data_IF_951182715387
#
_entry.id   IF_951182715387
#
_cell.length_a   1.000
_cell.length_b   1.000
_cell.length_c   1.000
_cell.angle_alpha   90.00
_cell.angle_beta   90.00
_cell.angle_gamma   90.00
#
_symmetry.space_group_name_H-M   'P 1'
#
loop_
_entity.id
_entity.type
_entity.pdbx_description
1 polymer ?
#
# COMPACT_ATOMS: atom_id res chain seq x y z
N UNK A 1 -12.63 0.91 17.06
CA UNK A 1 -11.73 0.15 16.89
C UNK A 1 -10.00 0.79 16.49
N UNK A 2 -9.42 1.16 17.68
CA UNK A 2 -8.55 2.56 17.98
C UNK A 2 -7.61 2.39 16.91
N UNK A 3 -7.50 3.41 16.05
CA UNK A 3 -6.51 4.00 15.11
C UNK A 3 -5.11 3.66 15.42
N UNK A 4 -4.88 3.46 17.12
CA UNK A 4 -3.63 3.00 17.39
C UNK A 4 -3.36 1.76 17.84
N UNK A 5 -3.57 0.77 16.96
CA UNK A 5 -3.49 -0.57 17.60
C UNK A 5 -2.77 -1.47 16.30
N UNK A 6 -2.87 -0.32 15.05
CA UNK A 6 -2.09 -0.88 13.68
C UNK A 6 -1.03 -0.39 13.70
N UNK A 7 -0.38 0.80 14.63
CA UNK A 7 0.39 1.74 14.27
C UNK A 7 1.81 1.34 14.90
N UNK A 8 1.71 0.35 15.73
CA UNK A 8 2.99 -0.09 16.67
C UNK A 8 3.94 -0.52 16.08
N UNK A 9 4.41 -0.80 15.05
CA UNK A 9 5.34 -0.82 14.92
C UNK A 9 6.65 -0.94 13.03
N UNK A 10 5.63 -0.10 12.34
CA UNK A 10 6.35 0.53 10.69
C UNK A 10 6.56 1.88 11.10
N UNK A 11 8.27 2.27 11.19
CA UNK A 11 9.05 3.38 10.71
C UNK A 11 8.23 4.52 10.60
N UNK A 12 7.92 5.11 11.47
CA UNK A 12 7.71 6.58 12.47
C UNK A 12 8.99 7.13 11.97
N UNK A 13 9.93 7.48 11.44
CA UNK A 13 11.11 8.46 11.98
C UNK A 13 10.57 9.65 12.89
N UNK A 14 9.38 10.21 12.21
CA UNK A 14 9.08 11.26 12.50
C UNK A 14 8.09 11.43 13.81
N UNK A 15 7.13 10.18 14.13
CA UNK A 15 6.43 10.23 15.36
C UNK A 15 7.75 9.93 16.68
N UNK A 16 8.79 9.24 16.72
CA UNK A 16 9.79 9.26 17.74
C UNK A 16 10.41 10.45 18.11
N UNK A 17 10.51 11.32 17.50
CA UNK A 17 11.21 12.98 17.89
C UNK A 17 9.92 13.83 18.41
N UNK A 18 9.01 14.01 17.80
CA UNK A 18 7.81 14.93 17.73
C UNK A 18 6.63 14.94 18.55
N UNK A 19 5.84 13.10 18.68
CA UNK A 19 4.96 12.62 19.58
C UNK A 19 3.71 13.02 18.53
N UNK A 20 4.24 14.28 17.42
CA UNK A 20 2.89 14.73 16.01
C UNK A 20 2.17 13.74 14.85
N UNK A 21 1.15 13.05 15.77
CA UNK A 21 1.00 12.66 14.08
C UNK A 21 1.17 13.24 12.52
N UNK A 22 1.83 12.50 11.78
CA UNK A 22 2.01 12.77 10.53
C UNK A 22 1.20 13.46 9.48
N UNK A 23 -0.69 12.89 9.73
CA UNK A 23 -1.49 13.50 9.25
C UNK A 23 -1.63 15.36 9.77
N UNK A 24 -1.36 15.36 11.13
CA UNK A 24 -1.18 17.20 11.14
C UNK A 24 -0.45 17.79 10.99
N UNK A 25 0.58 17.15 10.30
CA UNK A 25 2.18 17.68 9.68
C UNK A 25 1.56 18.54 8.60
N UNK A 26 1.10 17.26 7.73
CA UNK A 26 0.78 17.39 6.53
C UNK A 26 -0.79 18.65 6.07
N UNK A 27 -1.66 18.42 7.27
CA UNK A 27 -2.62 19.55 7.20
C UNK A 27 -1.68 21.04 7.65
N UNK A 28 -0.93 20.99 8.45
CA UNK A 28 -0.18 22.02 9.07
C UNK A 28 0.81 22.68 7.49
N UNK A 29 1.39 21.63 6.74
CA UNK A 29 2.47 22.44 5.96
C UNK A 29 1.03 22.45 4.66
N UNK A 30 0.09 21.88 4.37
CA UNK A 30 -0.88 22.69 3.34
C UNK A 30 -1.67 23.87 4.11
N UNK A 31 -1.67 24.00 5.13
CA UNK A 31 -2.60 25.35 5.69
C UNK A 31 -1.37 26.51 5.21
N UNK A 32 0.30 26.00 5.77
CA UNK A 32 0.99 27.06 5.43
C UNK A 32 1.48 27.79 4.05
N UNK A 33 0.96 26.54 3.08
CA UNK A 33 1.08 26.66 1.44
C UNK A 33 0.61 28.07 0.67
N UNK A 34 -0.70 27.99 1.81
CA UNK A 34 -1.65 28.68 1.01
C UNK A 34 -2.06 29.64 1.50
N UNK A 35 -1.50 30.12 2.61
CA UNK A 35 -0.89 31.48 3.48
C UNK A 35 -0.91 32.52 2.61
N UNK A 36 -1.66 33.58 2.32
CA UNK A 36 -0.92 34.89 1.47
C UNK A 36 0.50 35.23 1.22
N UNK A 37 1.55 34.99 2.67
CA UNK A 37 2.29 35.73 2.84
C UNK A 37 3.38 34.61 2.40
N UNK A 38 3.26 33.42 1.90
CA UNK A 38 4.27 32.63 1.18
C UNK A 38 3.64 32.26 -0.08
N UNK A 39 2.63 32.35 -0.65
CA UNK A 39 2.35 32.61 -2.02
C UNK A 39 2.87 30.92 -2.91
N UNK A 40 3.18 30.10 -2.21
CA UNK A 40 3.48 28.47 -2.69
C UNK A 40 2.40 28.52 -3.51
N UNK A 41 1.00 28.16 -3.07
CA UNK A 41 -0.40 27.64 -3.82
C UNK A 41 -1.17 28.52 -3.53
N UNK A 42 -2.10 28.82 -4.43
CA UNK A 42 -3.08 29.90 -4.61
C UNK A 42 -4.67 28.12 -4.23
N UNK A 43 -5.75 29.45 -3.69
CA UNK A 43 -6.77 28.28 -3.32
C UNK A 43 -7.14 27.66 -4.72
N UNK A 44 -6.99 27.89 -5.89
CA UNK A 44 -7.52 27.48 -7.54
C UNK A 44 -7.00 26.10 -7.18
N UNK A 45 -5.40 26.10 -6.97
CA UNK A 45 -4.71 24.81 -6.78
C UNK A 45 -5.47 24.04 -6.37
N UNK A 46 -5.39 24.52 -5.67
CA UNK A 46 -6.40 23.07 -3.98
C UNK A 46 -7.55 22.81 -4.41
N UNK A 47 -8.18 23.46 -5.72
CA UNK A 47 -9.67 22.96 -5.59
C UNK A 47 -9.24 22.11 -6.89
N UNK A 48 -8.17 22.17 -7.68
CA UNK A 48 -7.62 21.10 -8.76
C UNK A 48 -7.38 19.64 -7.86
N UNK A 49 -7.46 19.27 -6.59
CA UNK A 49 -6.79 18.02 -6.17
C UNK A 49 -7.78 17.36 -6.03
N UNK A 50 -7.75 16.37 -6.49
CA UNK A 50 -8.56 14.84 -6.97
C UNK A 50 -8.56 14.05 -5.67
N UNK A 51 -10.25 14.48 -4.72
CA UNK A 51 -10.00 13.65 -4.29
C UNK A 51 -11.11 12.31 -3.83
N UNK A 52 -11.02 11.87 -5.42
CA UNK A 52 -11.52 10.50 -5.79
C UNK A 52 -11.03 9.48 -4.63
N UNK A 53 -9.82 9.45 -5.10
CA UNK A 53 -8.95 8.64 -4.22
C UNK A 53 -8.51 8.73 -2.66
N UNK A 54 -9.21 9.84 -2.19
CA UNK A 54 -9.22 10.10 -0.57
C UNK A 54 -11.15 9.16 -0.32
N UNK A 55 -11.46 10.01 -0.97
CA UNK A 55 -12.97 8.78 -1.07
C UNK A 55 -13.24 8.08 -0.74
N UNK A 56 -12.39 7.24 -2.13
CA UNK A 56 -12.32 6.10 -2.41
C UNK A 56 -11.61 5.31 -0.75
N UNK A 57 -10.46 5.67 -0.42
CA UNK A 57 -9.72 4.60 0.68
C UNK A 57 -10.68 5.12 2.06
N UNK A 58 -11.65 6.00 2.06
CA UNK A 58 -12.51 6.20 3.01
C UNK A 58 -13.34 5.39 3.12
N UNK A 59 -14.24 4.97 2.05
CA UNK A 59 -15.50 4.09 1.81
C UNK A 59 -14.83 2.53 1.75
N UNK A 60 -14.13 2.39 1.28
CA UNK A 60 -13.19 0.98 1.33
C UNK A 60 -13.12 0.40 2.56
N UNK A 61 -12.34 1.73 3.86
CA UNK A 61 -11.96 1.19 4.76
C UNK A 61 -13.16 1.25 5.78
N UNK A 62 -14.28 2.41 5.69
CA UNK A 62 -15.52 1.89 5.76
C UNK A 62 -16.45 1.20 5.62
N UNK A 63 -16.23 0.27 4.41
CA UNK A 63 -16.83 -0.76 4.08
C UNK A 63 -16.03 -2.15 4.77
N UNK A 64 -14.63 -2.23 5.09
CA UNK A 64 -13.81 -3.24 5.59
C UNK A 64 -14.42 -2.91 7.16
N UNK A 65 -14.58 -2.42 7.83
CA UNK A 65 -15.07 -1.95 9.07
C UNK A 65 -16.86 -2.69 9.41
N UNK A 66 -17.65 -2.58 8.75
CA UNK A 66 -19.18 -3.27 8.17
C UNK A 66 -18.80 -4.45 8.40
N UNK A 67 -18.12 -4.82 7.34
CA UNK A 67 -17.88 -6.41 6.56
C UNK A 67 -17.13 -7.09 8.31
N UNK A 68 -16.26 -6.31 8.87
CA UNK A 68 -15.95 -7.18 10.17
C UNK A 68 -16.52 -6.99 11.31
N UNK A 69 -17.20 -6.17 10.88
CA UNK A 69 -18.53 -6.20 12.27
C UNK A 69 -19.63 -7.23 11.80
N UNK A 70 -20.21 -7.25 10.47
CA UNK A 70 -20.45 -8.61 10.32
C UNK A 70 -20.20 -10.01 10.16
N UNK A 71 -19.28 -9.80 10.75
CA UNK A 71 -18.34 -11.21 10.22
C UNK A 71 -18.28 -11.88 8.84
N UNK A 72 -18.74 -11.00 8.19
CA UNK A 72 -18.72 -10.96 6.46
C UNK A 72 -17.35 -11.27 5.98
N UNK A 73 -16.30 -10.24 6.90
CA UNK A 73 -14.59 -10.56 6.50
C UNK A 73 -14.04 -11.50 6.70
N UNK A 74 -14.13 -12.40 7.72
CA UNK A 74 -13.37 -13.45 8.00
C UNK A 74 -13.84 -14.45 7.35
N UNK A 75 -14.94 -15.18 6.61
CA UNK A 75 -15.64 -15.15 5.50
C UNK A 75 -15.01 -15.12 4.35
N UNK A 76 -14.93 -13.92 3.82
CA UNK A 76 -13.85 -13.73 2.43
C UNK A 76 -12.73 -13.89 2.48
N UNK A 77 -12.19 -13.59 3.38
CA UNK A 77 -10.57 -13.85 3.97
C UNK A 77 -9.94 -15.01 3.89
N UNK A 78 -10.84 -15.94 4.42
CA UNK A 78 -10.34 -17.53 4.56
C UNK A 78 -10.87 -17.82 3.16
N UNK A 79 -11.59 -17.70 2.37
CA UNK A 79 -12.27 -17.53 0.39
C UNK A 79 -10.90 -17.32 0.30
N UNK A 80 -10.20 -15.75 0.54
CA UNK A 80 -9.38 -15.51 -0.95
C UNK A 80 -7.93 -15.81 -0.10
N UNK A 81 -7.58 -15.92 0.89
CA UNK A 81 -6.53 -16.42 1.50
C UNK A 81 -6.05 -17.81 1.58
N UNK A 82 -7.14 -18.60 1.94
CA UNK A 82 -6.91 -19.77 2.66
C UNK A 82 -6.06 -20.73 2.07
N UNK A 83 -6.04 -21.13 0.72
CA UNK A 83 -5.10 -21.50 -0.56
C UNK A 83 -3.31 -21.20 0.17
N UNK A 84 -3.04 -19.59 0.40
CA UNK A 84 -1.85 -18.90 0.74
C UNK A 84 -1.57 -19.61 2.21
N UNK A 85 -2.47 -19.78 3.36
CA UNK A 85 -1.68 -20.04 4.52
C UNK A 85 -0.43 -21.06 4.67
N UNK A 86 -1.36 -22.23 3.83
CA UNK A 86 -0.47 -23.37 3.96
C UNK A 86 1.13 -22.58 3.06
N UNK A 87 1.29 -22.19 2.89
CA UNK A 87 2.61 -21.45 1.74
C UNK A 87 3.50 -20.55 2.52
N UNK A 88 2.74 -20.10 4.10
CA UNK A 88 3.29 -19.14 4.42
C UNK A 88 4.12 -19.55 6.37
N UNK A 89 5.19 -20.43 6.04
CA UNK A 89 5.75 -21.44 6.26
C UNK A 89 7.10 -20.66 6.84
N UNK A 90 7.68 -20.46 5.78
CA UNK A 90 9.41 -19.61 6.07
C UNK A 90 8.96 -18.13 5.65
N UNK A 91 10.04 -17.37 6.11
CA UNK A 91 9.92 -16.07 5.94
C UNK A 91 10.48 -15.30 4.45
N UNK A 92 11.20 -16.02 3.95
CA UNK A 92 11.64 -16.21 2.39
C UNK A 92 10.23 -16.41 1.68
N UNK A 93 9.68 -17.48 1.79
CA UNK A 93 8.48 -18.02 0.80
C UNK A 93 7.27 -17.38 1.05
N UNK A 94 6.94 -16.26 2.29
CA UNK A 94 5.86 -15.61 2.67
C UNK A 94 6.43 -14.38 1.96
N UNK A 95 7.61 -14.21 1.40
CA UNK A 95 7.25 -12.86 1.51
C UNK A 95 7.12 -13.01 -0.32
N UNK A 96 7.78 -14.05 -0.97
CA UNK A 96 7.65 -14.76 -2.54
C UNK A 96 5.80 -14.35 -2.53
N UNK A 97 5.31 -15.76 -1.70
CA UNK A 97 4.31 -15.77 -2.28
C UNK A 97 2.97 -14.53 -2.02
N UNK A 98 3.54 -13.23 -0.71
CA UNK A 98 2.27 -12.28 -0.40
C UNK A 98 3.03 -11.02 -1.35
N UNK A 99 4.06 -11.12 -2.42
CA UNK A 99 4.45 -10.39 -3.53
C UNK A 99 3.82 -10.55 -4.43
N UNK A 100 4.01 -11.51 -4.96
CA UNK A 100 3.08 -12.33 -6.54
C UNK A 100 2.24 -12.49 -6.48
N UNK A 101 1.29 -12.44 -5.36
CA UNK A 101 -0.44 -12.73 -5.30
C UNK A 101 -0.59 -11.35 -5.22
N UNK A 102 0.20 -10.12 -4.30
CA UNK A 102 -0.39 -8.70 -4.43
C UNK A 102 -0.09 -8.37 -5.47
N UNK A 103 1.16 -8.40 -6.40
CA UNK A 103 1.52 -7.84 -8.16
C UNK A 103 0.11 -8.62 -8.73
N UNK A 104 -0.02 -9.97 -8.82
CA UNK A 104 -1.14 -10.32 -9.61
C UNK A 104 -2.43 -9.58 -9.51
N UNK A 105 -2.81 -9.10 -8.10
CA UNK A 105 -4.08 -8.50 -8.02
C UNK A 105 -3.93 -7.33 -8.02
N UNK A 106 -3.05 -6.42 -7.93
CA UNK A 106 -2.96 -5.17 -8.96
C UNK A 106 -2.95 -5.45 -10.37
N UNK A 107 -2.49 -6.06 -11.03
CA UNK A 107 -2.90 -6.44 -12.29
C UNK A 107 -4.49 -5.76 -12.81
N UNK A 108 -5.03 -6.82 -11.97
CA UNK A 108 -6.52 -6.57 -12.26
C UNK A 108 -7.56 -5.14 -11.66
N UNK A 109 -6.62 -4.42 -11.06
CA UNK A 109 -6.55 -3.12 -10.77
C UNK A 109 -6.33 -1.74 -11.06
N UNK A 110 -7.20 -0.78 -11.52
CA UNK A 110 -6.16 -0.02 -12.42
C UNK A 110 -5.59 0.93 -11.15
N UNK A 111 -5.10 0.97 -9.92
CA UNK A 111 -4.56 1.68 -9.77
C UNK A 111 -3.49 1.14 -8.00
N UNK A 112 -2.71 1.46 -7.34
CA UNK A 112 -2.45 0.93 -6.23
C UNK A 112 -3.20 1.29 -5.15
N UNK A 113 -3.60 2.39 -5.28
CA UNK A 113 -4.39 3.08 -4.16
C UNK A 113 -5.81 2.20 -3.85
N UNK A 114 -6.45 1.52 -5.80
CA UNK A 114 -7.49 0.96 -5.48
C UNK A 114 -7.23 -0.57 -4.84
N UNK A 115 -6.14 -1.45 -5.44
CA UNK A 115 -5.36 -2.28 -4.86
C UNK A 115 -5.64 -2.15 -3.04
N UNK A 116 -4.43 -1.24 -2.33
CA UNK A 116 -4.21 -0.84 -0.75
C UNK A 116 -5.49 -0.91 -0.01
N UNK A 117 -6.45 -0.03 -0.64
CA UNK A 117 -7.56 0.39 0.16
C UNK A 117 -8.34 -0.75 0.27
N UNK A 118 -8.72 -1.54 -1.05
CA UNK A 118 -9.88 -2.98 -0.54
C UNK A 118 -9.14 -4.08 -0.47
N UNK A 119 -8.05 -4.61 -0.75
CA UNK A 119 -7.02 -5.50 -0.10
C UNK A 119 -6.73 -5.42 1.49
N UNK A 120 -6.15 -4.16 1.99
CA UNK A 120 -5.22 -3.90 3.77
C UNK A 120 -6.97 -4.55 4.27
N UNK A 121 -7.56 -4.24 4.26
CA UNK A 121 -8.95 -4.61 5.70
C UNK A 121 -8.88 -6.45 5.53
N UNK A 122 -8.75 -6.85 4.44
CA UNK A 122 -8.56 -8.13 4.19
C UNK A 122 -7.12 -9.25 4.68
N UNK A 123 -6.40 -8.10 4.61
CA UNK A 123 -5.33 -8.75 4.71
C UNK A 123 -4.79 -8.70 6.20
N UNK A 124 -5.27 -7.68 6.63
CA UNK A 124 -5.27 -7.75 8.43
C UNK A 124 -5.96 -8.06 9.04
N UNK A 125 -7.53 -8.69 8.83
CA UNK A 125 -7.75 -9.73 9.34
C UNK A 125 -7.30 -11.10 9.47
N UNK A 126 -7.00 -11.23 8.15
CA UNK A 126 -6.04 -12.44 7.64
C UNK A 126 -4.59 -12.33 8.31
N UNK A 127 -4.13 -12.23 8.86
CA UNK A 127 -2.71 -11.69 9.79
C UNK A 127 -3.41 -12.01 10.71
N UNK A 128 -4.09 -11.22 11.74
CA UNK A 128 -4.71 -11.00 13.02
C UNK A 128 -5.56 -12.35 13.44
N UNK A 129 -6.34 -13.17 12.72
CA UNK A 129 -6.98 -14.84 12.95
C UNK A 129 -6.08 -15.72 12.53
N UNK A 130 -4.87 -15.33 12.00
CA UNK A 130 -3.56 -16.63 11.98
C UNK A 130 -2.11 -16.27 12.77
N UNK A 131 -2.49 -15.64 13.44
CA UNK A 131 -1.49 -14.73 14.56
C UNK A 131 0.04 -14.55 13.56
N UNK A 132 -0.24 -14.14 12.88
CA UNK A 132 1.02 -13.31 11.83
C UNK A 132 1.10 -12.04 12.35
N UNK A 133 1.93 -11.29 12.04
CA UNK A 133 2.57 -9.87 12.40
C UNK A 133 1.72 -9.15 11.15
N UNK A 134 0.74 -8.34 11.36
CA UNK A 134 -0.08 -7.88 10.31
C UNK A 134 0.74 -6.36 10.04
N UNK A 135 2.18 -6.10 10.94
CA UNK A 135 2.49 -5.19 9.78
C UNK A 135 3.37 -5.68 9.14
N UNK A 136 3.66 -6.92 8.95
CA UNK A 136 5.29 -7.62 8.24
C UNK A 136 4.35 -8.19 6.91
N UNK A 137 3.18 -8.22 7.01
CA UNK A 137 2.12 -8.73 5.85
C UNK A 137 1.55 -7.39 5.36
N UNK A 138 1.33 -6.30 5.89
CA UNK A 138 1.04 -5.20 5.20
C UNK A 138 2.34 -4.31 4.50
N UNK A 139 3.23 -4.53 5.08
CA UNK A 139 4.51 -3.81 4.24
C UNK A 139 5.15 -4.51 2.94
N UNK A 140 5.01 -5.82 2.94
CA UNK A 140 5.41 -6.36 2.36
C UNK A 140 3.97 -6.40 0.52
N UNK A 141 2.41 -6.37 1.10
CA UNK A 141 1.69 -5.99 0.28
C UNK A 141 1.22 -4.67 -0.22
N UNK A 142 2.15 -3.70 0.60
CA UNK A 142 2.47 -2.59 0.37
C UNK A 142 3.42 -1.95 -0.61
N UNK A 143 4.42 -3.18 -1.24
CA UNK A 143 5.63 -3.05 -2.29
C UNK A 143 5.14 -3.70 -3.17
N UNK A 144 4.24 -4.65 -2.66
CA UNK A 144 3.46 -5.53 -3.53
C UNK A 144 2.65 -4.55 -4.98
N UNK A 145 1.95 -3.92 -4.54
CA UNK A 145 1.37 -2.67 -5.08
C UNK A 145 2.70 -1.81 -5.98
N UNK A 146 3.97 -1.70 -5.83
CA UNK A 146 4.61 -1.07 -6.53
C UNK A 146 4.48 -1.33 -7.89
N UNK A 147 5.11 -2.65 -8.43
CA UNK A 147 5.28 -3.16 -9.81
C UNK A 147 4.16 -3.11 -10.47
N UNK A 148 4.53 -2.33 -11.50
CA UNK A 148 4.00 -1.76 -12.78
C UNK A 148 4.16 -2.23 -14.07
N UNK A 149 2.84 -3.11 -14.86
CA UNK A 149 3.81 -3.23 -15.86
C UNK A 149 3.05 -3.04 -17.27
N UNK A 150 1.53 -2.39 -17.25
CA UNK A 150 0.97 -1.48 -17.90
C UNK A 150 0.52 -0.30 -17.60
N UNK A 151 0.61 0.46 -18.72
CA UNK A 151 0.58 2.21 -18.50
C UNK A 151 -0.42 2.18 -17.91
N UNK A 152 -1.99 1.86 -17.97
CA UNK A 152 -2.97 2.24 -16.75
C UNK A 152 -3.08 1.95 -15.67
N UNK A 153 -2.05 0.80 -14.74
CA UNK A 153 -1.87 1.11 -13.42
C UNK A 153 -1.24 2.28 -12.87
N UNK A 154 -1.17 3.50 -13.88
CA UNK A 154 -0.56 4.79 -13.30
C UNK A 154 -1.19 6.29 -13.84
N UNK A 155 -1.41 6.55 -13.25
CA UNK A 155 -1.82 7.96 -14.01
C UNK A 155 -0.33 8.62 -14.54
N UNK A 156 0.66 8.35 -13.98
CA UNK A 156 2.42 9.54 -14.44
C UNK A 156 2.66 8.14 -15.58
N UNK A 157 2.47 6.89 -16.08
CA UNK A 157 3.32 6.32 -16.77
C UNK A 157 1.89 6.68 -17.94
N UNK A 158 0.69 6.46 -18.10
CA UNK A 158 -0.31 7.14 -19.22
C UNK A 158 0.28 8.46 -19.20
N UNK A 159 0.58 9.27 -18.95
CA UNK A 159 1.24 10.86 -19.36
C UNK A 159 2.36 10.73 -19.88
N UNK A 160 3.61 9.72 -19.46
CA UNK A 160 4.49 9.59 -19.97
C UNK A 160 4.45 8.73 -21.40
N UNK A 161 3.48 8.21 -21.40
CA UNK A 161 2.76 7.17 -23.00
C UNK A 161 2.51 8.30 -23.65
N UNK A 162 1.58 8.88 -22.93
CA UNK A 162 0.79 10.24 -24.09
C UNK A 162 1.77 11.22 -24.93
N UNK A 163 2.86 11.41 -24.15
CA UNK A 163 4.07 12.27 -24.63
C UNK A 163 4.80 11.05 -25.78
N UNK A 164 4.68 9.88 -26.12
CA UNK A 164 6.03 9.22 -27.02
C UNK A 164 7.05 8.76 -26.33
N UNK A 165 7.26 8.64 -25.04
CA UNK A 165 8.54 8.81 -24.25
C UNK A 165 8.67 7.41 -24.63
N UNK A 166 7.77 6.17 -24.27
CA UNK A 166 8.80 5.08 -24.19
C UNK A 166 6.96 4.44 -24.70
N UNK A 167 7.67 2.87 -25.40
CA UNK A 167 6.05 1.91 -25.53
C UNK A 167 5.95 1.62 -24.76
N UNK A 168 4.64 0.05 -25.32
CA UNK A 168 4.14 -0.15 -24.11
C UNK A 168 4.86 -1.62 -24.15
N UNK A 169 6.13 -1.78 -25.14
CA UNK A 169 6.91 -3.15 -24.97
C UNK A 169 8.10 -2.82 -24.18
N UNK A 170 8.56 -1.31 -23.57
CA UNK A 170 9.62 -1.13 -23.28
C UNK A 170 8.72 -1.08 -21.66
N UNK A 171 7.22 -0.76 -21.65
CA UNK A 171 7.07 -0.97 -19.97
C UNK A 171 6.96 -2.46 -19.50
N UNK A 172 6.64 -3.45 -20.48
CA UNK A 172 6.36 -4.74 -20.33
C UNK A 172 7.77 -5.62 -19.99
N UNK A 173 8.67 -4.97 -21.17
CA UNK A 173 9.86 -5.93 -20.58
C UNK A 173 10.46 -4.95 -19.11
N UNK A 174 10.78 -3.73 -19.39
CA UNK A 174 11.48 -3.32 -18.20
C UNK A 174 10.08 -2.91 -17.06
N UNK A 175 9.10 -2.61 -16.98
CA UNK A 175 8.35 -2.57 -15.48
C UNK A 175 7.93 -4.99 -14.97
N UNK A 176 8.75 -5.35 -15.80
CA UNK A 176 8.70 -7.00 -15.46
C UNK A 176 10.22 -7.29 -15.08
N UNK A 177 10.91 -6.61 -15.67
CA UNK A 177 12.34 -6.46 -14.97
C UNK A 177 12.45 -5.74 -13.70
N UNK A 178 11.89 -4.97 -13.53
CA UNK A 178 12.06 -4.21 -11.74
C UNK A 178 10.92 -4.55 -11.02
N UNK A 179 9.69 -5.51 -11.36
CA UNK A 179 9.20 -5.99 -10.36
C UNK A 179 10.15 -7.60 -9.74
N UNK A 180 10.49 -7.80 -10.75
CA UNK A 180 11.76 -9.01 -10.68
C UNK A 180 12.61 -8.28 -9.21
N UNK A 181 13.28 -7.16 -9.83
CA UNK A 181 14.44 -6.68 -9.01
C UNK A 181 14.03 -6.49 -7.65
N UNK A 182 12.59 -5.59 -7.55
CA UNK A 182 12.03 -5.16 -6.20
C UNK A 182 11.41 -6.98 -5.72
N UNK A 183 11.11 -7.79 -6.02
CA UNK A 183 10.93 -8.67 -5.17
C UNK A 183 12.47 -9.33 -4.62
N UNK A 184 13.17 -9.35 -5.57
CA UNK A 184 14.81 -9.67 -4.87
C UNK A 184 15.23 -8.86 -3.80
N UNK A 185 15.06 -7.63 -3.71
CA UNK A 185 15.06 -6.60 -3.17
C UNK A 185 14.49 -6.70 -1.44
N UNK A 186 13.30 -6.51 -2.13
CA UNK A 186 12.37 -7.17 -0.92
C UNK A 186 12.65 -8.39 0.02
N UNK A 187 12.80 -9.56 -0.76
CA UNK A 187 12.90 -10.63 0.12
C UNK A 187 14.73 -10.22 0.71
N UNK A 188 15.41 -9.42 0.19
CA UNK A 188 16.64 -9.37 1.41
C UNK A 188 16.44 -8.43 2.57
N UNK A 189 15.49 -7.38 2.30
CA UNK A 189 14.81 -6.90 3.27
C UNK A 189 14.20 -6.95 4.45
N UNK A 190 13.57 -8.05 3.93
CA UNK A 190 12.77 -8.76 5.27
C UNK A 190 13.60 -9.41 5.61
N UNK A 191 14.23 -10.65 5.13
CA UNK A 191 15.45 -11.27 5.45
C UNK A 191 16.58 -10.65 6.68
N UNK A 192 17.04 -9.70 6.25
CA UNK A 192 18.40 -9.43 7.01
C UNK A 192 18.27 -7.92 7.44
N UNK A 193 17.03 -7.02 7.20
CA UNK A 193 17.00 -5.10 7.97
C UNK A 193 16.19 -5.58 8.59
N UNK A 194 14.88 -5.98 7.99
CA UNK A 194 13.34 -6.44 9.21
C UNK A 194 13.34 -6.96 10.43
N UNK A 195 14.78 -8.08 10.76
CA UNK A 195 14.91 -8.62 12.25
C UNK A 195 15.69 -7.31 12.56
N UNK A 196 16.58 -6.37 12.28
CA UNK A 196 17.41 -5.64 12.61
C UNK A 196 16.81 -4.41 13.47
N UNK A 197 15.65 -3.79 12.83
CA UNK A 197 15.16 -2.97 12.81
C UNK A 197 13.83 -3.66 14.17
N UNK A 198 14.10 -4.93 14.19
CA UNK A 198 13.06 -5.50 15.35
C UNK A 198 11.54 -6.12 14.99
N UNK A 199 11.25 -5.66 13.33
CA UNK A 199 10.00 -6.14 13.38
C UNK A 199 10.15 -7.76 12.24
N UNK A 200 9.42 -8.36 13.39
CA UNK A 200 9.36 -10.40 13.08
C UNK A 200 8.27 -10.86 12.87
#
# INVERSE_FOLDING_TARGET
MDANSVEGGALGTGRNIHGISPSIIGLGIGFCAVLPGLGVLTVEDLKRVNLLPVFFVASALGMGEVLNQTKALSLLTNFVFAWMEPLLSNVFVTTIVLYWTGFVYHFFLASEISMLATSMPLLMNFAKAHNFNPLLLGMIWSFAAGGKIFVYQSAVMMVGYSYGYFEARDLLRIGFCLTVIESIILMLLVAFYWPVIGIR
#
